data_IF_506731922093
#
_entry.id   IF_506731922093
#
_cell.length_a   1.000
_cell.length_b   1.000
_cell.length_c   1.000
_cell.angle_alpha   90.00
_cell.angle_beta   90.00
_cell.angle_gamma   90.00
#
_symmetry.space_group_name_H-M   'P 1'
#
loop_
_entity.id
_entity.type
_entity.pdbx_description
1 polymer ?
#
# COMPACT_ATOMS: atom_id res chain seq x y z
N UNK A 1 -24.89 9.92 29.42
CA UNK A 1 -24.34 8.83 28.48
C UNK A 1 -24.74 7.25 28.55
N UNK A 2 -25.76 6.73 27.97
CA UNK A 2 -26.33 5.35 28.39
C UNK A 2 -25.60 4.45 27.39
N UNK A 3 -25.96 2.91 27.51
CA UNK A 3 -25.01 1.68 27.09
C UNK A 3 -25.49 1.94 25.69
N UNK A 4 -26.33 2.33 25.08
CA UNK A 4 -26.79 2.26 23.81
C UNK A 4 -26.23 3.40 22.73
N UNK A 5 -25.83 4.76 23.27
CA UNK A 5 -24.97 5.50 22.81
C UNK A 5 -23.12 5.33 22.82
N UNK A 6 -23.00 4.22 23.72
CA UNK A 6 -21.27 4.08 23.82
C UNK A 6 -21.15 2.98 23.04
N UNK A 7 -22.25 1.88 23.03
CA UNK A 7 -22.91 1.21 21.60
C UNK A 7 -22.54 1.46 20.33
N UNK A 8 -23.39 2.68 19.98
CA UNK A 8 -23.58 2.96 19.04
C UNK A 8 -22.38 3.70 17.80
N UNK A 9 -21.80 4.77 19.18
CA UNK A 9 -20.42 5.64 19.07
C UNK A 9 -18.97 4.44 18.48
N UNK A 10 -19.06 3.76 19.31
CA UNK A 10 -18.11 2.91 18.90
C UNK A 10 -17.92 1.63 18.04
N UNK A 11 -19.28 1.41 17.17
CA UNK A 11 -19.24 0.70 16.27
C UNK A 11 -18.92 2.12 14.71
N UNK A 12 -19.48 3.06 15.08
CA UNK A 12 -19.57 3.88 14.61
C UNK A 12 -17.84 4.34 13.83
N UNK A 13 -17.17 4.62 14.74
CA UNK A 13 -16.00 4.90 14.91
C UNK A 13 -14.90 3.81 14.65
N UNK A 14 -15.40 2.96 14.67
CA UNK A 14 -14.93 1.54 14.23
C UNK A 14 -15.26 1.36 12.77
N UNK A 15 -16.16 1.63 12.07
CA UNK A 15 -16.54 1.46 10.76
C UNK A 15 -15.64 2.84 9.74
N UNK A 16 -15.64 3.51 10.71
CA UNK A 16 -15.13 4.82 9.97
C UNK A 16 -13.85 4.28 9.95
N UNK A 17 -13.02 4.26 10.86
CA UNK A 17 -11.71 3.88 11.01
C UNK A 17 -10.97 3.34 10.10
N UNK A 18 -11.81 1.86 10.06
CA UNK A 18 -11.64 0.64 9.15
C UNK A 18 -11.92 0.88 7.47
N UNK A 19 -13.11 2.09 7.19
CA UNK A 19 -13.46 1.97 5.89
C UNK A 19 -11.97 2.72 5.24
N UNK A 20 -12.10 4.09 6.12
CA UNK A 20 -10.98 4.78 5.51
C UNK A 20 -9.43 4.26 5.65
N UNK A 21 -9.31 3.53 6.74
CA UNK A 21 -7.61 2.81 6.30
C UNK A 21 -8.11 2.16 5.14
N UNK A 22 -8.91 1.04 4.87
CA UNK A 22 -8.76 0.49 3.75
C UNK A 22 -9.12 1.05 2.50
N UNK A 23 -9.75 2.31 2.43
CA UNK A 23 -9.51 3.20 1.17
C UNK A 23 -8.27 3.87 0.76
N UNK A 24 -7.50 4.08 2.16
CA UNK A 24 -5.71 4.30 2.22
C UNK A 24 -5.23 3.11 1.24
N UNK A 25 -5.29 2.03 1.82
CA UNK A 25 -4.17 1.14 1.71
C UNK A 25 -5.13 0.90 -0.56
N UNK A 26 -5.78 0.94 -0.38
CA UNK A 26 -6.26 0.70 -2.00
C UNK A 26 -5.75 1.95 -2.64
N UNK A 27 -5.88 3.05 -2.40
CA UNK A 27 -5.20 4.50 -3.23
C UNK A 27 -3.81 4.51 -3.00
N UNK A 28 -2.72 3.89 -1.76
CA UNK A 28 -1.64 3.47 -1.97
C UNK A 28 -1.64 2.42 -3.02
N UNK A 29 -2.48 1.34 -2.97
CA UNK A 29 -1.95 0.45 -3.74
C UNK A 29 -2.18 0.74 -5.48
N UNK A 30 -3.24 1.76 -5.96
CA UNK A 30 -2.94 2.30 -7.12
C UNK A 30 -1.72 3.00 -7.55
N UNK A 31 -2.09 4.30 -6.68
CA UNK A 31 -0.57 5.10 -6.79
C UNK A 31 0.34 4.55 -6.76
N UNK A 32 0.64 3.97 -5.59
CA UNK A 32 2.44 3.44 -5.32
C UNK A 32 3.03 4.85 -4.78
N UNK A 33 3.00 5.70 -4.41
CA UNK A 33 3.65 7.90 -4.20
C UNK A 33 4.04 7.67 -2.74
N UNK A 34 5.26 8.02 -2.60
CA UNK A 34 5.63 8.30 -1.48
C UNK A 34 4.93 9.50 -0.86
N UNK A 35 4.35 10.50 -1.88
CA UNK A 35 3.67 11.16 -1.13
C UNK A 35 2.27 10.72 -0.45
N UNK A 36 1.84 9.48 -0.99
CA UNK A 36 1.25 9.23 -0.50
C UNK A 36 0.60 8.64 0.73
N UNK A 37 2.05 7.99 0.57
CA UNK A 37 2.48 6.82 2.11
C UNK A 37 2.03 8.28 3.21
N UNK A 38 3.34 9.33 3.22
CA UNK A 38 2.78 10.18 4.12
C UNK A 38 2.12 10.78 4.45
N UNK A 39 1.08 11.13 3.57
CA UNK A 39 -0.11 11.66 3.50
C UNK A 39 -1.10 10.16 4.97
N UNK A 40 -0.97 9.25 4.48
CA UNK A 40 -1.88 8.29 4.61
C UNK A 40 -1.36 7.64 6.25
N UNK A 41 -0.23 7.78 6.42
CA UNK A 41 0.50 7.52 7.96
C UNK A 41 -0.10 8.54 9.15
N UNK A 42 -0.10 10.39 8.57
CA UNK A 42 -0.86 11.15 9.70
C UNK A 42 -2.20 10.96 9.97
N UNK A 43 -3.09 10.31 8.60
CA UNK A 43 -4.52 9.91 8.67
C UNK A 43 -4.43 8.98 10.00
N UNK A 44 -4.11 8.06 9.16
CA UNK A 44 -3.89 6.45 10.25
C UNK A 44 -3.50 6.52 11.64
N UNK A 45 -2.50 7.57 11.97
CA UNK A 45 -2.02 7.41 13.41
C UNK A 45 -3.13 8.86 14.00
N UNK A 46 -3.97 9.45 13.53
CA UNK A 46 -4.98 10.66 13.72
C UNK A 46 -6.13 9.17 14.28
N UNK A 47 -6.17 8.36 13.16
CA UNK A 47 -7.70 7.59 13.74
C UNK A 47 -7.18 6.36 14.45
N UNK A 48 -5.77 5.93 15.31
CA UNK A 48 -5.29 5.43 16.18
C UNK A 48 -5.59 6.39 17.56
N UNK A 49 -5.14 7.15 17.27
CA UNK A 49 -5.27 8.49 18.45
C UNK A 49 -6.73 8.40 18.98
N UNK A 50 -7.79 8.56 18.13
CA UNK A 50 -9.12 8.86 18.04
C UNK A 50 -9.53 7.54 19.08
N UNK A 51 -9.00 6.64 18.23
CA UNK A 51 -9.63 5.04 19.55
C UNK A 51 -9.37 5.17 20.69
N UNK A 52 -7.42 5.08 20.76
CA UNK A 52 -7.47 5.07 21.95
C UNK A 52 -8.11 6.30 22.79
N UNK A 53 -8.43 7.26 22.50
CA UNK A 53 -9.11 8.22 23.22
C UNK A 53 -10.44 7.83 23.90
N UNK A 54 -11.03 7.61 22.48
CA UNK A 54 -12.46 7.07 23.10
C UNK A 54 -12.67 6.30 23.97
N UNK A 55 -11.65 5.32 24.25
CA UNK A 55 -11.10 4.05 25.00
C UNK A 55 -11.29 4.22 26.15
N UNK A 56 -10.19 5.18 26.60
CA UNK A 56 -9.62 5.88 28.16
C UNK A 56 -11.02 6.88 28.29
N UNK A 57 -11.82 7.22 27.80
CA UNK A 57 -13.09 8.14 27.96
C UNK A 57 -14.07 7.11 28.46
N UNK A 58 -14.41 6.08 27.96
CA UNK A 58 -15.16 4.86 28.04
C UNK A 58 -14.86 4.25 29.26
N UNK A 59 -13.71 3.88 29.37
CA UNK A 59 -12.98 3.43 30.79
C UNK A 59 -13.10 4.91 32.07
N UNK A 60 -12.97 5.59 31.39
CA UNK A 60 -13.56 6.77 33.02
C UNK A 60 -14.66 6.30 32.75
N UNK A 61 -15.64 6.58 32.19
CA UNK A 61 -17.56 6.34 32.57
C UNK A 61 -17.49 5.50 33.13
N UNK A 62 -16.78 4.23 32.70
CA UNK A 62 -17.15 2.56 33.55
C UNK A 62 -17.13 3.15 35.00
N UNK A 63 -15.63 3.85 35.23
CA UNK A 63 -15.18 4.06 36.37
C UNK A 63 -16.32 5.04 37.48
N UNK A 64 -17.06 5.95 36.51
CA UNK A 64 -18.15 6.62 37.62
C UNK A 64 -19.52 6.12 37.19
N UNK A 65 -19.41 5.14 37.30
CA UNK A 65 -20.86 4.31 36.76
C UNK A 65 -21.68 4.44 36.17
N UNK A 66 -21.22 5.17 35.35
CA UNK A 66 -22.17 5.99 33.99
C UNK A 66 -22.57 5.19 33.03
N UNK A 67 -21.96 3.65 32.77
CA UNK A 67 -21.82 2.81 31.66
C UNK A 67 -22.21 1.53 32.36
N UNK A 68 -22.69 0.47 32.11
CA UNK A 68 -22.34 -0.96 32.46
C UNK A 68 -20.99 -1.17 32.10
N UNK A 69 -20.54 -2.12 33.30
CA UNK A 69 -18.98 -3.37 32.29
C UNK A 69 -19.27 -3.83 31.18
N UNK A 70 -19.94 -4.10 30.90
CA UNK A 70 -20.79 -5.29 29.86
C UNK A 70 -20.67 -4.28 28.46
N UNK A 71 -21.28 -3.04 28.59
CA UNK A 71 -21.39 -2.28 27.19
C UNK A 71 -19.58 -1.30 27.28
N UNK A 72 -19.11 -1.29 28.25
CA UNK A 72 -17.52 -0.93 27.89
C UNK A 72 -16.38 -1.99 27.20
N UNK A 73 -16.85 -3.52 27.71
CA UNK A 73 -16.39 -4.36 27.09
C UNK A 73 -16.65 -4.58 25.88
N UNK A 74 -18.14 -4.85 25.59
CA UNK A 74 -18.03 -4.65 23.91
C UNK A 74 -17.63 -3.91 23.25
N UNK A 75 -17.76 -2.04 23.71
CA UNK A 75 -17.17 -1.17 23.27
C UNK A 75 -15.48 -1.32 22.74
N UNK A 76 -14.77 -1.86 23.96
CA UNK A 76 -13.47 -2.02 23.77
C UNK A 76 -12.98 -2.98 22.43
N UNK A 77 -13.91 -4.17 22.68
CA UNK A 77 -13.70 -4.99 21.67
C UNK A 77 -13.91 -4.68 20.02
N UNK A 78 -14.60 -3.60 20.38
CA UNK A 78 -14.56 -3.30 18.34
C UNK A 78 -13.87 -2.25 18.39
N UNK A 79 -13.65 -1.02 19.11
CA UNK A 79 -12.06 -0.36 19.04
C UNK A 79 -11.36 -0.93 18.92
N UNK A 80 -10.68 -2.06 19.55
CA UNK A 80 -9.67 -2.56 19.95
C UNK A 80 -9.23 -3.49 18.64
N UNK A 81 -10.42 -4.08 17.95
CA UNK A 81 -10.56 -5.07 16.71
C UNK A 81 -9.22 -4.56 15.21
N UNK A 82 -9.50 -2.84 15.22
CA UNK A 82 -8.58 -2.33 14.21
C UNK A 82 -7.44 -2.21 14.13
N UNK A 83 -6.86 -2.36 15.90
CA UNK A 83 -5.09 -2.73 15.69
C UNK A 83 -4.67 -3.64 15.25
N UNK A 84 -5.55 -5.13 15.24
CA UNK A 84 -4.98 -5.89 14.18
C UNK A 84 -5.17 -6.06 12.99
N UNK A 85 -5.79 -5.06 12.30
CA UNK A 85 -6.22 -4.72 10.91
C UNK A 85 -5.04 -3.73 10.45
N UNK A 86 -4.81 -2.82 11.16
CA UNK A 86 -3.85 -1.88 10.93
C UNK A 86 -2.72 -2.75 10.99
N UNK A 87 -2.13 -3.53 11.88
CA UNK A 87 -0.93 -4.45 11.21
C UNK A 87 -0.92 -4.67 10.38
N UNK A 88 -2.11 -5.77 9.92
CA UNK A 88 -1.94 -6.01 8.42
C UNK A 88 -2.45 -5.38 7.59
N UNK A 89 -2.35 -3.72 7.38
CA UNK A 89 -2.34 -2.84 6.51
C UNK A 89 -0.87 -2.49 6.38
N UNK A 90 -0.31 -2.25 7.74
CA UNK A 90 1.35 -1.90 8.07
C UNK A 90 1.95 -2.97 7.28
N UNK A 91 1.87 -4.32 7.17
CA UNK A 91 2.39 -5.62 6.58
C UNK A 91 1.98 -5.42 5.10
N UNK A 92 1.17 -4.93 4.26
CA UNK A 92 0.60 -5.07 3.25
C UNK A 92 1.65 -3.55 2.62
N UNK A 93 1.79 -2.66 3.31
CA UNK A 93 2.37 -1.56 2.90
C UNK A 93 4.25 -1.90 2.59
N UNK A 94 4.48 -2.67 3.53
CA UNK A 94 6.02 -2.84 3.90
C UNK A 94 6.31 -3.54 2.64
N UNK A 95 4.96 -4.64 2.35
CA UNK A 95 5.59 -5.45 0.72
C UNK A 95 5.35 -4.96 0.48
N UNK A 96 4.77 -3.62 -0.09
CA UNK A 96 4.85 -3.02 -1.24
C UNK A 96 5.84 -2.24 -1.44
N UNK A 97 6.38 -1.25 -0.68
CA UNK A 97 7.53 -0.67 -0.35
C UNK A 97 8.93 -1.54 -0.66
N UNK A 98 8.93 -2.86 -0.87
CA UNK A 98 9.74 -3.82 -0.97
C UNK A 98 9.93 -4.28 -2.62
N UNK A 99 8.67 -3.84 -3.64
CA UNK A 99 8.34 -4.13 -4.41
C UNK A 99 8.49 -3.12 -5.37
N UNK A 100 8.98 -3.40 -6.45
CA UNK A 100 9.10 -2.24 -7.62
C UNK A 100 8.08 -2.93 -8.91
N UNK A 101 7.17 -2.10 -9.35
CA UNK A 101 6.07 -2.77 -11.15
C UNK A 101 6.36 -1.95 -11.65
N UNK A 102 7.05 -2.49 -12.72
CA UNK A 102 7.53 -1.88 -13.82
C UNK A 102 6.85 -2.43 -15.02
N UNK A 103 5.86 -1.50 -15.26
CA UNK A 103 4.92 -1.46 -16.27
C UNK A 103 5.66 -1.09 -17.75
N UNK A 104 5.90 -2.91 -18.60
CA UNK A 104 6.24 -2.06 -20.36
C UNK A 104 5.45 -1.91 -21.58
N UNK A 105 5.36 -0.68 -22.05
CA UNK A 105 4.22 -0.32 -22.77
C UNK A 105 4.86 -0.58 -24.65
N UNK A 106 4.38 -1.38 -25.20
CA UNK A 106 5.33 -0.77 -26.73
C UNK A 106 4.46 -0.30 -27.86
N UNK A 107 4.90 0.63 -28.21
CA UNK A 107 4.17 1.66 -29.20
C UNK A 107 5.85 1.64 -30.29
N UNK A 108 6.43 0.46 -30.66
CA UNK A 108 7.34 0.33 -31.68
C UNK A 108 6.84 0.46 -33.14
N UNK A 109 5.20 0.06 -33.50
CA UNK A 109 4.82 -0.16 -34.14
C UNK A 109 5.20 -1.24 -35.01
N UNK A 110 5.71 -2.44 -33.90
CA UNK A 110 6.28 -3.86 -34.39
C UNK A 110 6.00 -4.70 -32.64
N UNK A 111 5.72 -5.71 -32.98
CA UNK A 111 5.98 -6.80 -31.73
C UNK A 111 7.61 -6.72 -31.05
N UNK A 112 7.93 -7.11 -30.07
CA UNK A 112 9.30 -7.14 -29.22
C UNK A 112 9.72 -8.55 -28.43
N UNK A 113 10.29 -8.66 -29.11
CA UNK A 113 10.47 -10.17 -27.91
C UNK A 113 11.81 -10.11 -27.13
N UNK A 114 11.58 -10.67 -26.44
CA UNK A 114 13.45 -11.11 -25.24
C UNK A 114 13.64 -9.92 -24.15
N UNK A 115 12.69 -8.98 -24.03
CA UNK A 115 12.49 -8.25 -23.19
C UNK A 115 13.13 -8.07 -21.38
N UNK A 116 14.19 -8.01 -21.42
CA UNK A 116 14.79 -8.54 -19.60
C UNK A 116 15.09 -7.41 -18.80
N UNK A 117 14.22 -6.91 -17.56
CA UNK A 117 14.48 -6.21 -17.01
C UNK A 117 15.22 -6.90 -15.77
N UNK A 118 16.58 -6.00 -15.79
CA UNK A 118 17.93 -6.53 -14.94
C UNK A 118 17.75 -5.18 -14.14
N UNK A 119 18.76 -6.04 -12.90
CA UNK A 119 19.32 -5.08 -11.90
C UNK A 119 19.38 -5.68 -10.52
N UNK A 120 18.29 -5.36 -9.54
CA UNK A 120 17.34 -5.95 -8.21
C UNK A 120 16.86 -7.27 -8.41
N UNK A 121 16.10 -7.55 -9.35
CA UNK A 121 16.21 -8.97 -9.60
C UNK A 121 16.08 -8.80 -11.20
N UNK A 122 15.99 -10.39 -11.85
CA UNK A 122 16.24 -10.47 -13.54
C UNK A 122 14.53 -10.85 -13.82
N UNK A 123 14.06 -10.22 -14.56
CA UNK A 123 12.69 -10.90 -14.82
C UNK A 123 12.41 -10.59 -16.17
N UNK A 124 11.31 -11.85 -17.70
CA UNK A 124 11.80 -11.42 -18.62
C UNK A 124 10.25 -11.27 -19.15
N UNK A 125 10.71 -10.66 -20.05
CA UNK A 125 9.32 -10.92 -21.20
C UNK A 125 9.70 -11.09 -22.32
N UNK A 126 8.87 -12.56 -22.80
CA UNK A 126 9.48 -13.38 -24.07
C UNK A 126 8.80 -12.70 -25.08
N UNK A 127 7.78 -11.99 -25.35
CA UNK A 127 7.16 -11.54 -25.79
C UNK A 127 6.09 -10.31 -25.67
N UNK A 128 6.10 -9.02 -26.68
CA UNK A 128 4.95 -7.94 -26.12
C UNK A 128 4.74 -7.70 -27.12
N UNK A 129 3.33 -7.93 -27.80
CA UNK A 129 2.67 -7.10 -29.32
C UNK A 129 2.87 -5.26 -28.95
N UNK A 130 2.67 -5.21 -30.42
CA UNK A 130 2.67 -3.98 -30.48
C UNK A 130 1.10 -3.00 -30.06
N UNK A 131 1.42 -2.14 -29.13
CA UNK A 131 0.11 -1.38 -28.29
C UNK A 131 -0.38 -2.08 -27.39
N UNK A 132 0.35 -3.84 -26.72
CA UNK A 132 0.01 -3.81 -25.25
C UNK A 132 1.16 -3.33 -24.75
N UNK A 133 0.82 -4.01 -23.18
CA UNK A 133 1.78 -4.00 -22.01
C UNK A 133 1.62 -4.81 -21.19
N UNK A 134 2.81 -4.80 -20.66
CA UNK A 134 3.12 -5.69 -19.44
C UNK A 134 3.75 -5.46 -18.02
N UNK A 135 3.57 -5.91 -16.89
CA UNK A 135 3.29 -5.74 -15.21
C UNK A 135 4.68 -6.51 -14.99
N UNK A 136 5.87 -6.18 -14.29
CA UNK A 136 6.56 -7.01 -13.68
C UNK A 136 7.08 -6.97 -12.63
N UNK A 137 7.19 -7.36 -11.42
CA UNK A 137 7.29 -7.20 -10.06
C UNK A 137 8.35 -7.60 -10.23
N UNK A 138 9.18 -6.66 -9.34
CA UNK A 138 11.19 -6.68 -8.94
C UNK A 138 10.75 -6.50 -7.52
N UNK A 139 11.75 -7.48 -6.74
CA UNK A 139 11.89 -6.95 -4.98
C UNK A 139 13.41 -6.64 -5.44
N UNK A 140 13.47 -5.77 -4.34
CA UNK A 140 14.14 -4.94 -3.52
C UNK A 140 15.12 -5.33 -2.82
N UNK A 141 15.84 -6.10 -3.00
CA UNK A 141 16.78 -6.51 -1.35
C UNK A 141 17.73 -6.04 -0.50
N UNK A 142 18.23 -5.06 -1.61
CA UNK A 142 19.14 -3.81 -1.34
C UNK A 142 19.65 -3.18 -2.27
N UNK A 143 20.73 -1.85 -2.11
CA UNK A 143 20.61 -1.14 -3.20
C UNK A 143 21.03 -1.64 -4.16
N UNK A 144 20.36 -1.42 -5.61
CA UNK A 144 20.10 -1.71 -6.89
C UNK A 144 19.53 -0.67 -8.12
N UNK A 145 20.01 -0.57 -9.03
CA UNK A 145 19.81 0.12 -10.25
C UNK A 145 18.60 -0.94 -10.89
N UNK A 146 17.41 -0.33 -11.77
CA UNK A 146 16.70 -0.98 -12.77
C UNK A 146 16.88 -0.74 -14.29
N UNK A 147 17.09 -1.58 -14.87
CA UNK A 147 17.60 -1.79 -16.57
C UNK A 147 16.73 -2.29 -17.46
N UNK A 148 16.36 -1.38 -18.56
CA UNK A 148 15.41 -2.23 -19.58
C UNK A 148 16.30 -3.00 -20.73
N UNK A 149 16.62 -4.06 -20.67
CA UNK A 149 17.20 -4.52 -22.39
C UNK A 149 15.74 -5.16 -23.51
N UNK A 150 15.97 -4.72 -24.30
CA UNK A 150 15.28 -4.88 -25.82
C UNK A 150 16.00 -4.75 -26.95
N UNK A 151 15.76 -5.71 -27.97
CA UNK A 151 16.21 -5.35 -29.80
C UNK A 151 15.03 -4.76 -30.27
N UNK A 152 15.66 -3.30 -31.01
CA UNK A 152 14.90 -2.46 -32.17
C UNK A 152 16.04 -2.80 -33.31
N UNK A 153 14.89 -3.14 -34.45
CA UNK A 153 15.72 -2.80 -35.42
C UNK A 153 17.27 -3.40 -35.55
N UNK A 154 17.25 -4.68 -35.19
CA UNK A 154 18.30 -5.44 -34.97
C UNK A 154 19.57 -5.20 -33.77
N UNK A 155 19.27 -3.74 -33.37
CA UNK A 155 20.04 -3.13 -32.06
C UNK A 155 19.53 -3.34 -31.24
N UNK A 156 20.94 -3.85 -30.38
CA UNK A 156 20.58 -3.97 -28.55
C UNK A 156 20.26 -2.25 -28.15
N UNK A 157 18.96 -2.47 -27.33
CA UNK A 157 19.06 -0.84 -26.38
C UNK A 157 19.14 -1.23 -24.99
N UNK A 158 19.58 -0.50 -24.46
CA UNK A 158 19.76 -0.62 -22.70
C UNK A 158 19.33 0.81 -22.26
N UNK A 159 18.17 0.49 -21.52
CA UNK A 159 17.71 1.83 -20.45
C UNK A 159 17.51 1.76 -19.16
N UNK A 160 18.09 2.56 -18.36
CA UNK A 160 18.01 2.72 -16.97
C UNK A 160 16.88 3.67 -17.00
N UNK A 161 15.73 3.19 -16.05
CA UNK A 161 14.51 3.12 -15.75
C UNK A 161 14.52 3.63 -14.21
N UNK A 162 15.01 3.14 -13.57
CA UNK A 162 15.57 3.43 -11.70
C UNK A 162 17.03 3.20 -11.95
N UNK A 163 17.52 4.99 -11.40
CA UNK A 163 19.06 5.02 -11.36
C UNK A 163 19.53 4.87 -10.12
N UNK A 164 18.62 4.30 -9.10
CA UNK A 164 18.83 4.15 -7.45
C UNK A 164 17.32 3.60 -7.45
N UNK A 165 17.53 2.33 -6.16
CA UNK A 165 16.35 1.93 -5.35
C UNK A 165 17.34 1.07 -4.19
N UNK A 166 16.58 1.41 -2.90
CA UNK A 166 17.10 0.69 -1.61
C UNK A 166 15.91 -0.02 -1.13
N UNK A 167 15.83 -0.64 -0.29
CA UNK A 167 15.13 -1.44 0.81
C UNK A 167 13.41 -0.02 1.30
N UNK A 168 12.58 -0.28 0.64
CA UNK A 168 11.76 0.15 1.07
C UNK A 168 11.59 1.70 0.17
N UNK A 169 11.84 1.36 -0.58
CA UNK A 169 11.42 2.68 -1.79
C UNK A 169 10.61 2.17 -3.16
N UNK A 170 10.11 0.75 -2.78
CA UNK A 170 8.81 0.34 -3.85
C UNK A 170 7.99 1.55 -4.51
N UNK A 171 8.28 1.38 -5.87
CA UNK A 171 7.54 2.30 -6.83
C UNK A 171 7.32 1.57 -7.54
N UNK A 172 6.20 2.37 -8.49
CA UNK A 172 5.79 2.30 -10.01
C UNK A 172 5.83 3.02 -11.37
N UNK A 173 6.61 2.29 -12.21
CA UNK A 173 7.53 3.08 -13.53
C UNK A 173 6.77 2.58 -14.70
N UNK A 174 5.81 3.19 -15.39
CA UNK A 174 5.72 2.84 -16.35
C UNK A 174 6.96 3.45 -17.59
N UNK A 175 7.21 2.29 -18.58
CA UNK A 175 8.41 2.83 -19.88
C UNK A 175 7.86 1.93 -21.24
N UNK A 176 7.65 3.40 -21.84
CA UNK A 176 7.11 3.54 -23.04
C UNK A 176 8.48 2.71 -23.99
N UNK A 177 8.55 1.60 -25.17
CA UNK A 177 9.17 1.61 -25.88
C UNK A 177 8.34 2.28 -27.15
N UNK A 178 9.00 3.47 -27.75
CA UNK A 178 8.61 4.22 -28.96
C UNK A 178 10.09 3.84 -30.19
#
# INVERSE_FOLDING_TARGET
MNDYYTKRISILTALISFSTGTALLIFYYTEMSILTILNSFYVVLSLIIINVFLLLFFLFKCFQNKISYGAFKKSGIILSANVPVAILYLFYVNLLLSIIRVTVVNHSGQDITNIKVTGCENKAIAFLENDASKTVWIDIPQDCSVDIHFQRDGKNKNVNIIGYATSLMGQKVTYEIK
#
